data_IF_598646666429
#
_entry.id   IF_598646666429
#
_cell.length_a   1.000
_cell.length_b   1.000
_cell.length_c   1.000
_cell.angle_alpha   90.00
_cell.angle_beta   90.00
_cell.angle_gamma   90.00
#
_symmetry.space_group_name_H-M   'P 1'
#
loop_
_entity.id
_entity.type
_entity.pdbx_description
1 polymer ?
#
# COMPACT_ATOMS: atom_id res chain seq x y z
N UNK A 1 4.95 16.85 -16.58
CA UNK A 1 3.24 15.79 -16.63
C UNK A 1 2.97 14.31 -16.97
N UNK A 2 2.11 13.89 -16.53
CA UNK A 2 2.14 12.56 -16.80
C UNK A 2 1.27 12.39 -17.79
N UNK A 3 2.24 10.87 -18.32
CA UNK A 3 1.58 11.08 -19.61
C UNK A 3 0.28 9.45 -19.34
N UNK A 4 -0.05 8.92 -20.44
CA UNK A 4 -0.72 7.82 -20.20
C UNK A 4 -0.31 6.49 -19.26
N UNK A 5 0.69 6.45 -19.27
CA UNK A 5 1.60 5.25 -18.69
C UNK A 5 1.76 5.55 -17.42
N UNK A 6 1.16 6.93 -16.28
CA UNK A 6 1.50 6.92 -15.27
C UNK A 6 0.23 6.40 -14.05
N UNK A 7 1.17 6.11 -13.14
CA UNK A 7 0.22 5.10 -11.97
C UNK A 7 0.20 6.48 -11.14
N UNK A 8 -1.05 6.60 -10.59
CA UNK A 8 -1.69 7.92 -9.67
C UNK A 8 -1.51 7.09 -8.39
N UNK A 9 -1.93 5.64 -8.16
CA UNK A 9 -1.93 5.06 -6.99
C UNK A 9 -0.71 3.96 -6.86
N UNK A 10 -0.36 3.73 -6.03
CA UNK A 10 0.35 2.77 -5.74
C UNK A 10 -0.46 1.73 -4.62
N UNK A 11 -0.81 0.59 -5.12
CA UNK A 11 -0.96 -0.36 -3.55
C UNK A 11 0.11 -1.62 -3.02
N UNK A 12 0.67 -1.09 -2.27
CA UNK A 12 1.69 -1.90 -1.71
C UNK A 12 1.58 -2.77 -0.76
N UNK A 13 1.42 -4.30 -1.05
CA UNK A 13 0.63 -5.41 -0.18
C UNK A 13 1.77 -6.24 0.10
N UNK A 14 1.97 -5.97 1.41
CA UNK A 14 2.46 -6.93 2.64
C UNK A 14 1.57 -7.66 3.47
N UNK A 15 2.77 -8.91 3.62
CA UNK A 15 2.27 -10.14 4.37
C UNK A 15 2.64 -9.78 5.91
N UNK A 16 1.40 -9.90 6.89
CA UNK A 16 1.58 -9.39 8.14
C UNK A 16 2.30 -10.39 9.36
N UNK A 17 2.77 -11.49 8.76
CA UNK A 17 3.45 -12.50 8.80
C UNK A 17 4.89 -12.44 8.53
N UNK A 18 5.08 -11.99 7.20
CA UNK A 18 6.72 -12.07 7.29
C UNK A 18 7.40 -10.57 6.94
N UNK A 19 6.47 -9.48 7.00
CA UNK A 19 6.80 -8.34 7.60
C UNK A 19 7.83 -7.78 5.80
N UNK A 20 8.76 -6.81 6.25
CA UNK A 20 9.12 -5.91 4.89
C UNK A 20 10.43 -7.00 4.52
N UNK A 21 10.39 -7.66 3.32
CA UNK A 21 11.01 -8.67 2.48
C UNK A 21 11.73 -7.12 1.70
N UNK A 22 13.30 -8.20 1.02
CA UNK A 22 13.82 -6.89 0.25
C UNK A 22 12.64 -6.55 -1.31
N UNK A 23 11.86 -7.15 -1.70
CA UNK A 23 11.03 -7.10 -2.81
C UNK A 23 10.13 -6.00 -2.21
N UNK A 24 9.38 -5.92 -1.33
CA UNK A 24 9.12 -4.74 -0.70
C UNK A 24 9.88 -3.40 -0.48
N UNK A 25 10.93 -3.58 -0.37
CA UNK A 25 11.77 -1.96 -0.40
C UNK A 25 11.81 -1.94 -1.85
N UNK A 26 12.03 -2.83 -2.53
CA UNK A 26 12.17 -2.32 -4.11
C UNK A 26 10.90 -1.40 -4.51
N UNK A 27 9.79 -2.11 -4.25
CA UNK A 27 8.38 -1.44 -4.53
C UNK A 27 8.16 -0.68 -3.91
N UNK A 28 8.77 0.11 -2.82
CA UNK A 28 9.03 1.29 -2.00
C UNK A 28 9.68 1.95 -3.39
N UNK A 29 10.68 1.88 -3.42
CA UNK A 29 11.87 2.39 -4.00
C UNK A 29 10.88 2.79 -5.10
N UNK A 30 10.53 2.22 -5.92
CA UNK A 30 9.85 2.63 -7.35
C UNK A 30 8.70 3.09 -7.21
N UNK A 31 7.90 3.28 -6.05
CA UNK A 31 7.13 4.22 -6.03
C UNK A 31 6.90 5.95 -5.66
N UNK A 32 7.90 5.56 -5.02
CA UNK A 32 8.47 6.83 -4.29
C UNK A 32 9.37 7.88 -5.74
N UNK A 33 9.86 6.96 -6.53
CA UNK A 33 10.67 6.99 -7.62
C UNK A 33 9.67 7.97 -9.06
N UNK A 34 8.27 7.58 -8.50
CA UNK A 34 7.35 7.42 -9.45
C UNK A 34 6.48 8.94 -9.10
N UNK A 35 6.94 8.96 -7.65
CA UNK A 35 5.99 10.44 -7.05
C UNK A 35 4.44 10.05 -6.94
N UNK A 36 4.08 9.11 -6.67
CA UNK A 36 2.85 8.40 -6.45
C UNK A 36 2.50 8.17 -5.55
N UNK A 37 1.18 8.24 -4.95
CA UNK A 37 0.68 7.97 -3.72
C UNK A 37 0.69 6.42 -3.43
N UNK A 38 0.82 6.26 -1.96
CA UNK A 38 1.21 5.12 -1.61
C UNK A 38 -0.11 4.46 -0.62
N UNK A 39 -0.36 3.75 -0.91
CA UNK A 39 -1.36 2.74 -0.13
C UNK A 39 -1.06 1.59 0.52
N UNK A 40 -0.97 1.05 1.85
CA UNK A 40 0.06 -0.07 2.26
C UNK A 40 -0.80 -0.96 2.58
N UNK A 41 -1.46 -2.24 1.73
CA UNK A 41 -2.51 -3.05 2.42
C UNK A 41 -1.43 -4.18 3.29
N UNK A 42 -1.75 -4.18 4.68
CA UNK A 42 -1.18 -5.34 5.48
C UNK A 42 -2.03 -6.66 5.53
N UNK A 43 -1.47 -7.65 4.10
CA UNK A 43 -2.36 -8.73 4.05
C UNK A 43 -2.18 -9.90 5.32
N UNK A 44 -2.81 -11.08 5.17
CA UNK A 44 -2.89 -12.42 5.82
C UNK A 44 -3.01 -12.09 7.52
N UNK A 45 -3.43 -11.01 7.68
CA UNK A 45 -4.27 -10.65 8.82
C UNK A 45 -4.59 -12.05 9.78
N UNK A 46 -5.11 -12.85 9.20
CA UNK A 46 -5.99 -14.15 9.80
C UNK A 46 -4.77 -15.06 10.41
N UNK A 47 -3.47 -14.68 9.62
CA UNK A 47 -2.86 -15.63 10.27
C UNK A 47 -2.27 -15.32 11.74
N UNK A 48 -1.82 -16.49 12.59
CA UNK A 48 -1.69 -16.62 14.54
C UNK A 48 -0.20 -15.73 14.24
N UNK A 49 0.79 -15.21 13.06
CA UNK A 49 1.74 -14.70 13.05
C UNK A 49 1.89 -13.27 12.94
N UNK A 50 0.48 -12.89 12.83
CA UNK A 50 0.28 -11.56 11.90
C UNK A 50 0.89 -10.84 12.86
N UNK A 51 1.16 -9.64 12.40
CA UNK A 51 1.90 -8.21 13.19
C UNK A 51 1.72 -7.43 12.70
N UNK A 52 0.85 -6.76 12.60
CA UNK A 52 0.29 -5.36 11.75
C UNK A 52 1.62 -3.97 12.07
N UNK A 53 1.71 -4.54 13.90
CA UNK A 53 2.42 -3.02 14.10
C UNK A 53 3.86 -3.50 13.92
N UNK A 54 3.81 -4.26 13.87
CA UNK A 54 5.69 -4.55 13.40
C UNK A 54 6.18 -4.67 12.11
N UNK A 55 4.88 -4.05 10.98
CA UNK A 55 4.86 -4.01 9.54
C UNK A 55 5.05 -2.35 9.71
N UNK A 56 4.08 -1.78 10.52
CA UNK A 56 4.12 -0.30 10.19
C UNK A 56 5.64 0.19 10.75
N UNK A 57 5.97 -0.48 11.96
CA UNK A 57 7.28 0.05 12.41
C UNK A 57 8.44 0.01 11.46
N UNK A 58 8.57 -1.24 10.79
CA UNK A 58 9.33 -1.60 9.71
C UNK A 58 9.58 -0.35 8.85
N UNK A 59 8.49 -0.06 7.92
CA UNK A 59 8.25 0.99 7.11
C UNK A 59 8.13 2.28 7.24
N UNK A 60 8.16 2.62 8.75
CA UNK A 60 9.31 3.76 9.38
C UNK A 60 10.32 4.10 8.61
N UNK A 61 10.94 3.41 8.23
CA UNK A 61 12.52 3.36 7.97
C UNK A 61 12.61 3.77 6.29
N UNK A 62 11.55 3.17 6.03
CA UNK A 62 11.64 3.47 4.68
C UNK A 62 10.52 4.97 4.14
N UNK A 63 10.25 5.76 5.44
CA UNK A 63 9.53 6.75 5.15
C UNK A 63 8.13 6.96 4.98
N UNK A 64 7.86 5.64 5.09
CA UNK A 64 5.78 5.45 4.94
C UNK A 64 5.43 5.33 6.60
N UNK A 65 4.97 6.73 7.24
CA UNK A 65 4.75 6.76 8.49
C UNK A 65 2.99 6.55 8.50
N UNK A 66 2.30 5.59 9.09
CA UNK A 66 1.02 5.59 9.01
C UNK A 66 0.29 6.55 9.57
N UNK A 67 -0.91 6.99 9.28
CA UNK A 67 -1.40 8.03 9.64
C UNK A 67 -1.58 8.32 10.87
N UNK A 68 -1.84 7.36 11.92
CA UNK A 68 -2.47 7.24 13.04
C UNK A 68 -1.11 6.79 14.35
N UNK A 69 0.06 7.25 13.45
CA UNK A 69 1.03 8.04 13.76
C UNK A 69 2.03 8.85 13.50
N UNK A 70 1.46 9.59 12.94
CA UNK A 70 1.42 10.80 12.67
C UNK A 70 1.67 11.49 11.58
N UNK A 71 1.68 9.96 10.53
CA UNK A 71 1.85 10.58 9.44
C UNK A 71 1.01 10.56 8.29
N UNK A 72 1.27 10.49 6.85
CA UNK A 72 0.52 10.56 5.81
C UNK A 72 0.09 9.23 4.87
N UNK A 73 0.61 8.23 5.40
CA UNK A 73 0.43 6.79 4.39
C UNK A 73 -0.66 6.46 5.35
N UNK A 74 -1.58 6.04 3.88
CA UNK A 74 -2.40 4.91 4.52
C UNK A 74 -2.05 3.38 4.62
N UNK A 75 -2.43 2.99 6.14
CA UNK A 75 -2.38 1.11 6.33
C UNK A 75 -3.69 0.60 5.77
N UNK A 76 -3.84 -0.28 5.15
CA UNK A 76 -5.51 -1.16 5.66
C UNK A 76 -5.03 -2.37 6.19
N UNK A 77 -5.14 -2.84 7.38
CA UNK A 77 -5.02 -4.81 7.66
C UNK A 77 -6.28 -5.74 6.48
N UNK A 78 -5.95 -6.68 6.04
CA UNK A 78 -6.81 -6.83 5.03
C UNK A 78 -6.37 -8.71 5.31
N UNK A 79 -7.27 -9.58 4.89
CA UNK A 79 -7.51 -10.91 4.81
C UNK A 79 -7.85 -11.00 3.15
N UNK A 80 -7.23 -11.51 2.14
CA UNK A 80 -7.78 -11.87 1.00
C UNK A 80 -8.24 -13.05 1.16
N UNK A 81 -7.68 -14.19 1.95
CA UNK A 81 -8.34 -15.26 2.25
C UNK A 81 -9.82 -15.51 3.38
N UNK A 82 -9.86 -14.41 4.24
CA UNK A 82 -11.08 -14.22 4.66
C UNK A 82 -12.04 -13.07 4.17
N UNK A 83 -11.60 -12.42 3.39
CA UNK A 83 -11.96 -11.19 2.79
C UNK A 83 -11.94 -9.97 3.59
N UNK A 84 -11.68 -10.04 4.60
CA UNK A 84 -11.77 -8.87 5.97
C UNK A 84 -10.98 -7.65 5.36
N UNK A 85 -11.15 -6.58 5.71
CA UNK A 85 -10.46 -5.19 4.88
C UNK A 85 -10.61 -4.86 3.46
N UNK A 86 -11.46 -5.84 2.78
CA UNK A 86 -11.08 -5.33 1.46
C UNK A 86 -12.11 -4.44 0.97
N UNK A 87 -13.08 -4.54 1.64
CA UNK A 87 -13.97 -3.38 1.57
C UNK A 87 -13.35 -1.62 1.80
N UNK A 88 -12.69 -1.88 3.06
CA UNK A 88 -11.98 -0.70 3.53
C UNK A 88 -10.78 -0.08 2.58
N UNK A 89 -10.23 -1.18 1.99
CA UNK A 89 -9.03 -0.80 1.08
C UNK A 89 -9.62 -0.23 -0.24
N UNK A 90 -10.93 -0.72 -0.75
CA UNK A 90 -11.30 -0.13 -1.84
C UNK A 90 -12.04 1.12 -1.81
N UNK A 91 -12.24 1.05 -0.67
CA UNK A 91 -12.52 2.30 -0.14
C UNK A 91 -11.80 3.73 0.02
N UNK A 92 -10.89 2.91 1.13
CA UNK A 92 -9.45 3.89 0.81
C UNK A 92 -8.75 4.31 -0.52
N UNK A 93 -8.86 3.75 -1.57
CA UNK A 93 -8.38 3.86 -2.86
C UNK A 93 -9.36 4.89 -3.80
N UNK A 94 -10.79 4.95 -3.23
CA UNK A 94 -11.69 5.95 -4.01
C UNK A 94 -11.22 7.14 -3.31
N UNK A 95 -11.07 7.27 -2.18
CA UNK A 95 -10.82 8.50 -1.49
C UNK A 95 -9.68 9.60 -1.68
N UNK A 96 -8.79 8.26 -1.56
CA UNK A 96 -7.45 8.76 -2.36
C UNK A 96 -7.77 9.17 -3.98
N UNK A 97 -8.10 8.35 -4.78
CA UNK A 97 -8.64 8.56 -6.39
C UNK A 97 -9.09 10.22 -5.98
N UNK A 98 -10.19 9.96 -5.51
CA UNK A 98 -10.56 11.67 -5.17
C UNK A 98 -10.12 12.69 -4.87
N UNK A 99 -9.10 12.72 -3.77
CA UNK A 99 -8.15 13.84 -3.91
C UNK A 99 -6.84 14.34 -4.86
N UNK A 100 -6.39 13.28 -5.56
CA UNK A 100 -5.59 13.62 -6.74
C UNK A 100 -6.46 14.72 -7.99
N UNK A 101 -7.89 14.68 -7.62
CA UNK A 101 -8.47 15.60 -8.45
C UNK A 101 -7.67 16.08 -9.45
N UNK A 102 -8.24 16.69 -10.54
CA UNK A 102 -9.80 17.17 -10.78
C UNK A 102 -9.94 15.79 -12.32
N UNK A 103 -9.26 14.74 -11.98
CA UNK A 103 -9.55 13.95 -13.28
C UNK A 103 -10.45 12.36 -13.67
N UNK A 104 -10.86 12.31 -14.41
CA UNK A 104 -11.66 11.63 -14.41
C UNK A 104 -11.30 9.94 -14.98
N UNK A 105 -10.35 9.87 -15.23
CA UNK A 105 -8.94 8.66 -15.77
C UNK A 105 -7.88 8.66 -14.07
N UNK A 106 -7.64 7.29 -13.58
CA UNK A 106 -6.98 7.07 -12.65
C UNK A 106 -6.34 5.95 -12.91
N UNK A 107 -5.22 5.75 -12.92
CA UNK A 107 -4.68 4.18 -12.65
C UNK A 107 -4.22 3.89 -11.60
N UNK A 108 -4.40 2.43 -10.79
CA UNK A 108 -3.83 2.08 -9.34
C UNK A 108 -3.07 0.72 -10.20
N UNK A 109 -1.65 0.64 -9.68
CA UNK A 109 -0.75 -0.40 -9.50
C UNK A 109 -0.87 -0.82 -8.44
N UNK A 110 -0.84 -2.21 -8.60
CA UNK A 110 -0.76 -3.34 -7.19
C UNK A 110 0.88 -3.85 -7.47
N UNK A 111 0.91 -3.63 -6.40
CA UNK A 111 2.65 -4.13 -5.81
C UNK A 111 2.85 -5.36 -4.90
N UNK A 112 3.48 -6.34 -4.96
CA UNK A 112 3.47 -7.32 -4.19
C UNK A 112 4.72 -7.88 -4.15
N UNK A 113 5.28 -8.72 -3.29
CA UNK A 113 6.66 -9.47 -3.93
C UNK A 113 6.53 -10.11 -4.83
N UNK A 114 5.21 -10.80 -5.32
CA UNK A 114 4.91 -11.10 -6.26
C UNK A 114 4.99 -10.63 -7.67
N UNK A 115 4.49 -9.32 -7.45
CA UNK A 115 4.64 -8.84 -9.28
C UNK A 115 5.52 -8.69 -9.43
N UNK A 116 6.74 -8.33 -8.41
CA UNK A 116 8.04 -7.72 -9.14
C UNK A 116 9.09 -8.90 -9.57
N UNK A 117 8.85 -9.76 -9.61
CA UNK A 117 9.47 -10.93 -10.29
C UNK A 117 9.45 -11.07 -11.94
#
# INVERSE_FOLDING_TARGET
MRGAQSTDIAILVVAADDGVMPQTIEAINHAKAAGVEIIVAVNKIDKPSANVERVKQELVEYGLVAEDWGGDTVFVPVSAHTKEGIDQLLEMIILTADRLQPYWFRKVLFMSEITLQ
#
